data_IF_296577146694
#
_entry.id   IF_296577146694
#
_cell.length_a   1.000
_cell.length_b   1.000
_cell.length_c   1.000
_cell.angle_alpha   90.00
_cell.angle_beta   90.00
_cell.angle_gamma   90.00
#
_symmetry.space_group_name_H-M   'P 1'
#
loop_
_entity.id
_entity.type
_entity.pdbx_description
1 polymer ?
#
# COMPACT_ATOMS: atom_id res chain seq x y z
N UNK A 1 -11.26 -3.39 24.78
CA UNK A 1 -11.29 -5.11 23.76
C UNK A 1 -9.49 -4.44 23.85
N UNK A 2 -8.50 -5.67 23.69
CA UNK A 2 -7.80 -5.30 22.76
C UNK A 2 -6.91 -5.91 21.58
N UNK A 3 -6.72 -5.15 20.77
CA UNK A 3 -6.30 -5.55 19.94
C UNK A 3 -4.73 -5.89 19.83
N UNK A 4 -4.43 -7.13 19.23
CA UNK A 4 -2.96 -7.68 18.76
C UNK A 4 -2.68 -7.57 17.22
N UNK A 5 -2.03 -7.06 17.05
CA UNK A 5 -1.20 -6.71 15.31
C UNK A 5 0.26 -6.96 15.18
N UNK A 6 0.25 -8.17 14.28
CA UNK A 6 1.82 -8.73 14.25
C UNK A 6 2.31 -8.44 12.75
N UNK A 7 3.41 -7.68 12.91
CA UNK A 7 3.85 -7.63 11.67
C UNK A 7 4.10 -5.46 11.79
N UNK A 8 5.92 -5.63 11.79
CA UNK A 8 6.10 -3.72 11.90
C UNK A 8 6.31 -3.28 10.19
N UNK A 9 5.10 -4.15 9.35
CA UNK A 9 5.56 -3.13 7.83
C UNK A 9 4.45 -1.82 8.02
N UNK A 10 4.59 -1.11 6.81
CA UNK A 10 3.56 -0.45 6.56
C UNK A 10 2.09 -0.39 6.98
N UNK A 11 1.89 -1.60 6.32
CA UNK A 11 0.45 -2.42 7.02
C UNK A 11 -0.27 -2.49 8.44
N UNK A 12 0.72 -2.97 9.33
CA UNK A 12 1.01 -3.14 11.05
C UNK A 12 0.89 -1.52 11.28
N UNK A 13 1.60 -0.74 10.93
CA UNK A 13 1.64 0.66 11.66
C UNK A 13 0.71 1.47 11.19
N UNK A 14 0.04 1.33 9.96
CA UNK A 14 -1.25 1.88 9.47
C UNK A 14 -2.60 1.72 9.88
N UNK A 15 -2.44 0.25 10.67
CA UNK A 15 -3.88 -0.84 11.06
C UNK A 15 -3.74 -0.84 12.25
N UNK A 16 -2.37 0.26 12.83
CA UNK A 16 -3.01 0.68 14.58
C UNK A 16 -3.51 1.88 14.38
N UNK A 17 -2.92 2.96 13.89
CA UNK A 17 -3.11 4.50 13.36
C UNK A 17 -4.47 4.31 13.05
N UNK A 18 -5.15 3.67 12.25
CA UNK A 18 -6.38 3.49 11.95
C UNK A 18 -7.42 3.33 13.28
N UNK A 19 -7.26 1.93 13.46
CA UNK A 19 -8.00 1.64 14.86
C UNK A 19 -7.83 2.53 15.63
N UNK A 20 -7.24 2.71 16.26
CA UNK A 20 -6.93 3.86 17.53
C UNK A 20 -7.39 4.92 17.59
N UNK A 21 -7.43 5.30 15.86
CA UNK A 21 -8.35 6.65 15.64
C UNK A 21 -9.66 6.67 16.27
N UNK A 22 -10.35 5.23 15.04
CA UNK A 22 -11.82 5.30 15.06
C UNK A 22 -12.56 4.39 16.61
N UNK A 23 -11.22 3.88 17.45
CA UNK A 23 -12.04 3.27 18.03
C UNK A 23 -10.84 3.60 19.35
N UNK A 24 -10.81 5.11 20.06
CA UNK A 24 -10.17 5.35 20.83
C UNK A 24 -9.82 4.50 22.31
N UNK A 25 -11.20 3.74 22.48
CA UNK A 25 -11.13 3.16 24.20
C UNK A 25 -10.55 1.89 23.81
N UNK A 26 -10.01 1.22 23.10
CA UNK A 26 -9.32 -0.02 22.81
C UNK A 26 -7.87 0.21 23.42
N UNK A 27 -7.27 -1.24 23.39
CA UNK A 27 -5.66 -1.22 23.69
C UNK A 27 -5.37 -1.67 22.31
N UNK A 28 -4.17 -1.43 21.69
CA UNK A 28 -3.45 -1.96 20.70
C UNK A 28 -1.98 -2.38 21.18
N UNK A 29 -1.38 -3.73 20.99
CA UNK A 29 -0.58 -4.08 20.85
C UNK A 29 0.01 -3.99 19.68
N UNK A 30 1.25 -3.72 19.18
CA UNK A 30 2.26 -4.08 17.96
C UNK A 30 3.14 -4.68 18.52
N UNK A 31 3.44 -5.77 17.72
CA UNK A 31 4.33 -6.65 17.76
C UNK A 31 5.68 -6.60 16.58
N UNK A 32 6.72 -5.85 16.89
CA UNK A 32 7.84 -6.42 15.66
C UNK A 32 8.89 -7.37 15.95
N UNK A 33 9.00 -8.04 15.06
CA UNK A 33 10.65 -8.35 14.70
C UNK A 33 11.75 -7.97 14.46
N UNK A 34 12.84 -7.84 15.36
CA UNK A 34 14.17 -7.24 14.80
C UNK A 34 15.13 -7.44 14.02
N UNK A 35 14.37 -9.25 13.76
CA UNK A 35 15.44 -10.48 13.56
C UNK A 35 14.91 -10.32 11.65
N UNK A 36 13.36 -9.98 11.52
CA UNK A 36 13.32 -9.62 10.38
C UNK A 36 13.16 -8.22 9.80
N UNK A 37 13.94 -8.57 8.20
CA UNK A 37 13.78 -7.36 7.54
C UNK A 37 12.57 -7.03 6.82
N UNK A 38 12.27 -6.35 6.51
CA UNK A 38 11.47 -5.55 5.99
C UNK A 38 11.56 -5.39 4.43
N UNK A 39 10.90 -6.13 3.40
CA UNK A 39 10.55 -5.97 2.08
C UNK A 39 10.41 -5.13 1.41
N UNK A 40 11.53 -4.35 0.79
CA UNK A 40 11.32 -3.16 0.24
C UNK A 40 11.37 -2.89 -1.25
N UNK A 41 10.53 -3.13 -2.03
CA UNK A 41 10.44 -3.85 -3.61
C UNK A 41 10.24 -2.04 -4.26
N UNK A 42 10.04 -0.75 -3.82
CA UNK A 42 9.18 0.35 -4.03
C UNK A 42 8.06 -0.21 -3.94
N UNK A 43 7.33 0.96 -3.37
CA UNK A 43 5.84 1.09 -3.12
C UNK A 43 4.87 1.76 -3.88
N UNK A 44 4.35 1.87 -4.58
CA UNK A 44 3.24 2.48 -5.18
C UNK A 44 1.46 2.44 -4.24
N UNK A 45 1.29 3.59 -4.06
CA UNK A 45 -0.13 3.04 -3.41
C UNK A 45 -1.78 3.69 -4.00
N UNK A 46 -2.45 3.76 -3.95
CA UNK A 46 -3.71 4.18 -4.53
C UNK A 46 -4.10 5.06 -4.10
N UNK A 47 -4.65 5.88 -4.44
CA UNK A 47 -5.38 7.20 -4.34
C UNK A 47 -6.35 7.00 -2.54
N UNK A 48 -6.87 6.07 -2.81
CA UNK A 48 -7.52 5.84 -1.56
C UNK A 48 -6.52 5.87 -0.03
N UNK A 49 -5.60 5.55 -0.05
CA UNK A 49 -4.23 5.26 0.70
C UNK A 49 -4.13 6.76 0.91
N UNK A 50 -4.38 7.52 -0.25
CA UNK A 50 -3.94 9.59 0.58
C UNK A 50 -5.40 9.62 1.34
N UNK A 51 -5.88 9.48 0.80
CA UNK A 51 -7.60 9.80 1.52
C UNK A 51 -7.50 9.04 2.99
N UNK A 52 -7.22 8.08 3.31
CA UNK A 52 -7.24 7.06 4.00
C UNK A 52 -6.15 8.04 5.42
N UNK A 53 -4.96 8.64 5.03
CA UNK A 53 -4.25 8.86 5.96
C UNK A 53 -4.29 10.35 6.07
N UNK A 54 -5.19 11.47 5.45
CA UNK A 54 -5.75 12.33 5.52
C UNK A 54 -6.42 12.17 6.68
N UNK A 55 -7.63 11.79 6.80
CA UNK A 55 -8.64 11.38 7.74
C UNK A 55 -8.24 11.17 9.08
N UNK A 56 -6.29 10.88 9.10
CA UNK A 56 -6.14 10.46 11.05
C UNK A 56 -5.60 11.71 11.13
N UNK A 57 -5.73 12.57 12.04
CA UNK A 57 -5.51 13.92 12.81
C UNK A 57 -3.74 14.22 13.29
N UNK A 58 -3.39 12.73 13.19
CA UNK A 58 -1.44 12.83 13.65
C UNK A 58 -1.47 13.05 12.27
N UNK A 59 -1.59 12.72 10.99
CA UNK A 59 -0.46 12.90 9.58
C UNK A 59 -0.79 13.96 8.90
N UNK A 60 -0.52 15.04 8.84
CA UNK A 60 0.02 16.06 7.67
C UNK A 60 0.53 15.45 6.69
N UNK A 61 -0.13 15.41 5.57
CA UNK A 61 0.13 14.93 4.15
C UNK A 61 1.45 15.36 3.30
N UNK A 62 1.34 16.86 3.57
CA UNK A 62 2.49 17.73 3.18
C UNK A 62 3.57 17.28 4.12
N UNK A 63 4.05 16.82 5.36
CA UNK A 63 5.04 16.49 6.06
C UNK A 63 5.18 15.05 5.41
N UNK A 64 3.93 14.37 5.58
CA UNK A 64 4.24 12.95 4.83
C UNK A 64 5.18 12.42 3.85
N UNK A 65 4.77 13.06 2.86
CA UNK A 65 5.32 13.73 1.29
C UNK A 65 7.02 13.96 1.86
N UNK A 66 6.91 14.93 2.57
CA UNK A 66 8.43 15.78 2.77
C UNK A 66 9.63 15.01 3.71
N UNK A 67 8.81 14.23 5.06
CA UNK A 67 9.76 13.37 5.80
C UNK A 67 9.96 11.84 5.15
N UNK A 68 9.46 11.81 4.29
CA UNK A 68 9.02 9.91 3.42
C UNK A 68 9.85 10.05 2.05
N UNK A 69 10.06 11.70 1.64
CA UNK A 69 11.03 11.14 0.40
C UNK A 69 9.31 10.85 -0.77
N UNK A 70 8.12 11.02 -0.21
CA UNK A 70 7.49 10.24 -1.03
C UNK A 70 7.10 11.16 -2.31
N UNK A 71 6.89 10.10 -3.49
CA UNK A 71 6.35 11.41 -5.14
C UNK A 71 5.06 11.50 -5.00
N UNK A 72 4.56 11.80 -6.14
CA UNK A 72 3.74 11.77 -6.35
C UNK A 72 3.51 11.09 -8.01
N UNK A 73 2.50 9.68 -7.91
CA UNK A 73 2.08 8.38 -8.62
C UNK A 73 0.94 8.96 -9.36
N UNK A 74 0.27 9.34 -10.94
CA UNK A 74 -0.26 9.30 -11.56
C UNK A 74 -0.83 8.65 -12.92
N UNK A 75 -0.10 7.40 -12.81
CA UNK A 75 -0.48 5.94 -13.23
C UNK A 75 0.73 5.42 -13.74
N UNK A 76 0.68 3.79 -14.24
CA UNK A 76 1.28 3.26 -15.13
C UNK A 76 1.46 3.46 -16.20
N UNK A 77 2.77 3.24 -16.64
CA UNK A 77 2.90 3.29 -18.52
C UNK A 77 3.24 1.75 -18.38
N UNK A 78 2.49 0.96 -19.45
CA UNK A 78 2.54 -0.33 -20.00
C UNK A 78 3.09 -0.23 -20.95
N UNK A 79 4.42 -1.26 -21.24
CA UNK A 79 5.33 -1.06 -22.43
C UNK A 79 5.44 -2.55 -23.30
N UNK A 80 5.30 -2.94 -24.50
CA UNK A 80 5.15 -3.96 -25.32
C UNK A 80 4.21 -4.82 -24.66
N UNK A 81 3.14 -4.82 -23.84
CA UNK A 81 1.63 -5.72 -23.32
C UNK A 81 1.06 -6.03 -24.45
N UNK A 82 0.88 -4.90 -25.22
CA UNK A 82 -0.33 -5.72 -26.17
C UNK A 82 -0.06 -5.59 -27.58
N UNK A 83 1.78 -6.17 -27.67
CA UNK A 83 2.63 -6.53 -28.68
C UNK A 83 4.14 -5.64 -28.53
N UNK A 84 4.73 -6.07 -29.32
CA UNK A 84 6.28 -4.48 -29.64
C UNK A 84 6.01 -3.73 -30.17
N UNK A 85 6.31 -2.80 -29.32
CA UNK A 85 6.26 -1.10 -29.54
C UNK A 85 5.00 -0.74 -28.89
N UNK A 86 3.89 -1.53 -28.21
CA UNK A 86 2.83 -0.92 -27.76
C UNK A 86 3.29 -0.21 -26.57
N UNK A 87 2.19 0.98 -26.26
CA UNK A 87 2.85 1.24 -25.03
C UNK A 87 1.30 1.95 -24.56
N UNK A 88 0.35 2.13 -23.58
CA UNK A 88 -0.77 2.33 -23.19
C UNK A 88 -0.47 2.87 -21.52
N UNK A 89 -1.03 3.88 -21.31
CA UNK A 89 -1.05 4.91 -20.14
C UNK A 89 -2.37 4.26 -19.07
N UNK A 90 -2.12 3.62 -18.19
CA UNK A 90 -3.36 3.66 -17.04
C UNK A 90 -3.62 4.81 -16.13
N UNK A 91 -4.07 5.66 -15.97
CA UNK A 91 -4.01 6.63 -14.86
C UNK A 91 -4.63 6.06 -13.42
N UNK A 92 -4.05 6.63 -12.33
CA UNK A 92 -4.92 5.80 -11.18
C UNK A 92 -6.03 6.49 -10.52
N UNK A 93 -6.38 7.55 -10.72
CA UNK A 93 -7.38 8.48 -10.84
C UNK A 93 -7.63 9.38 -11.92
N UNK A 94 -8.41 10.36 -12.04
CA UNK A 94 -8.79 11.78 -13.00
C UNK A 94 -9.64 11.69 -14.03
N UNK A 95 -10.37 10.58 -14.41
CA UNK A 95 -11.58 10.46 -15.36
C UNK A 95 -12.16 11.71 -14.84
N UNK A 96 -12.32 12.73 -15.53
CA UNK A 96 -13.15 13.86 -15.44
C UNK A 96 -14.98 13.93 -15.76
N UNK A 97 -15.15 12.69 -15.34
CA UNK A 97 -16.41 11.84 -15.28
C UNK A 97 -16.84 11.59 -13.81
N UNK A 98 -18.22 11.85 -13.51
CA UNK A 98 -18.94 11.16 -12.25
C UNK A 98 -19.09 9.63 -12.61
N UNK A 99 -19.02 9.07 -11.04
CA UNK A 99 -19.32 7.55 -11.67
C UNK A 99 -20.48 7.33 -12.06
N UNK A 100 -21.75 8.22 -12.35
CA UNK A 100 -22.72 7.39 -13.07
C UNK A 100 -22.23 7.71 -14.67
N UNK A 101 -21.14 8.29 -15.24
CA UNK A 101 -20.55 9.01 -16.66
C UNK A 101 -19.69 7.90 -16.93
N UNK A 102 -19.13 6.66 -16.44
CA UNK A 102 -18.23 5.84 -16.67
C UNK A 102 -17.93 5.05 -17.70
N UNK A 103 -19.66 4.74 -17.74
CA UNK A 103 -19.24 3.45 -19.05
C UNK A 103 -19.48 4.61 -20.49
N UNK A 104 -20.45 5.10 -19.92
CA UNK A 104 -20.37 6.64 -21.29
C UNK A 104 -19.49 7.03 -21.69
N UNK A 105 -18.33 7.44 -20.78
CA UNK A 105 -17.47 8.06 -21.00
C UNK A 105 -16.10 6.83 -21.66
N UNK A 106 -16.38 5.44 -21.25
CA UNK A 106 -15.25 4.54 -22.00
C UNK A 106 -15.86 4.55 -23.14
N UNK A 107 -17.14 4.26 -23.62
CA UNK A 107 -17.60 3.71 -24.86
C UNK A 107 -17.43 4.98 -25.97
N UNK A 108 -17.28 6.19 -25.05
CA UNK A 108 -17.39 7.84 -25.92
C UNK A 108 -15.61 7.68 -26.39
N UNK A 109 -14.88 6.92 -25.39
CA UNK A 109 -13.02 7.08 -25.81
C UNK A 109 -12.70 6.06 -27.09
N UNK A 110 -13.60 4.97 -26.64
CA UNK A 110 -13.62 3.68 -27.61
C UNK A 110 -14.04 4.16 -29.07
N UNK A 111 -15.14 4.96 -29.34
CA UNK A 111 -15.61 5.30 -30.58
C UNK A 111 -14.52 6.47 -31.01
N UNK A 112 -14.02 7.31 -30.33
CA UNK A 112 -13.35 8.57 -30.90
C UNK A 112 -12.12 7.76 -30.72
N UNK A 113 -11.40 6.34 -30.81
CA UNK A 113 -10.32 5.71 -31.18
C UNK A 113 -9.50 6.74 -30.50
N UNK A 114 -9.59 7.63 -29.11
CA UNK A 114 -9.08 8.31 -28.08
C UNK A 114 -8.50 7.13 -27.20
N UNK A 115 -7.16 8.05 -26.35
CA UNK A 115 -6.78 7.06 -25.25
C UNK A 115 -7.23 7.79 -23.81
N UNK A 116 -6.63 7.06 -22.88
CA UNK A 116 -6.62 7.36 -21.34
C UNK A 116 -6.11 8.16 -20.96
N UNK A 117 -4.62 8.61 -22.00
CA UNK A 117 -3.61 9.20 -21.78
C UNK A 117 -4.37 10.91 -22.63
N UNK A 118 -4.97 10.84 -23.22
CA UNK A 118 -5.64 12.49 -23.47
C UNK A 118 -6.76 12.82 -23.14
N UNK A 119 -7.07 11.74 -22.85
CA UNK A 119 -8.98 11.80 -21.93
C UNK A 119 -8.96 11.94 -20.24
N UNK A 120 -7.68 12.01 -19.71
CA UNK A 120 -7.89 11.89 -18.34
C UNK A 120 -7.18 13.10 -17.66
N UNK A 121 -7.37 13.50 -16.64
CA UNK A 121 -6.61 14.59 -16.33
C UNK A 121 -5.38 14.19 -15.77
N UNK A 122 -4.94 12.76 -15.42
CA UNK A 122 -3.62 12.35 -15.06
C UNK A 122 -2.56 12.10 -16.62
N UNK A 123 -4.16 11.59 -17.28
CA UNK A 123 -2.68 11.66 -18.77
C UNK A 123 -2.17 13.48 -19.09
N UNK A 124 -3.12 14.43 -18.82
CA UNK A 124 -2.60 15.76 -19.42
C UNK A 124 -1.97 16.04 -18.32
N UNK A 125 -1.33 16.02 -17.28
CA UNK A 125 -0.50 16.18 -16.01
C UNK A 125 0.86 15.35 -16.35
N UNK A 126 0.67 14.16 -17.30
CA UNK A 126 2.33 13.46 -17.64
C UNK A 126 2.59 13.61 -18.65
N UNK A 127 1.68 14.64 -19.82
CA UNK A 127 2.10 15.06 -21.09
C UNK A 127 2.66 16.29 -20.57
N UNK A 128 2.26 17.57 -19.70
CA UNK A 128 2.36 18.55 -19.42
C UNK A 128 3.97 18.62 -18.18
N UNK A 129 4.33 17.34 -17.31
CA UNK A 129 5.12 17.40 -16.44
C UNK A 129 4.88 17.67 -15.10
N UNK A 130 3.80 17.81 -15.12
CA UNK A 130 2.81 18.88 -13.76
C UNK A 130 2.85 17.73 -12.56
N UNK A 131 2.89 18.51 -11.37
CA UNK A 131 2.52 17.59 -10.13
C UNK A 131 0.98 17.30 -10.25
N UNK A 132 0.26 16.63 -9.43
CA UNK A 132 -1.50 17.15 -9.09
C UNK A 132 -1.40 17.90 -7.72
N UNK A 133 -0.16 17.56 -6.71
CA UNK A 133 -0.36 18.23 -5.75
C UNK A 133 0.37 20.31 -5.92
N UNK A 134 -1.49 20.45 -6.12
CA UNK A 134 -1.36 21.66 -6.49
C UNK A 134 -2.77 22.30 -5.75
N UNK A 135 -2.85 23.58 -4.91
CA UNK A 135 -4.26 24.41 -4.76
C UNK A 135 -5.54 24.18 -5.54
N UNK A 136 -5.03 24.44 -6.84
CA UNK A 136 -6.23 24.03 -8.03
C UNK A 136 -6.56 22.63 -7.66
N UNK A 137 -5.65 21.64 -7.32
CA UNK A 137 -6.11 20.18 -7.93
C UNK A 137 -5.89 19.19 -6.68
N UNK A 138 -6.57 19.85 -5.43
CA UNK A 138 -6.27 19.24 -3.79
C UNK A 138 -7.50 18.27 -4.39
N UNK A 139 -8.18 18.34 -4.79
CA UNK A 139 -9.69 17.55 -4.17
C UNK A 139 -9.39 16.26 -5.58
N UNK A 140 -8.48 16.78 -6.66
CA UNK A 140 -8.45 15.14 -7.06
C UNK A 140 -7.37 14.17 -6.10
N UNK A 141 -7.55 12.97 -6.37
CA UNK A 141 -6.93 11.97 -5.76
C UNK A 141 -5.70 11.46 -6.60
N UNK A 142 -4.61 11.26 -6.59
CA UNK A 142 -3.58 11.53 -6.56
C UNK A 142 -3.07 10.18 -5.76
N UNK A 143 -2.27 9.15 -6.57
CA UNK A 143 -1.58 8.15 -5.56
C UNK A 143 0.26 8.56 -4.93
N UNK A 144 0.87 7.48 -4.33
CA UNK A 144 2.34 7.84 -4.27
C UNK A 144 2.96 6.96 -4.54
N UNK A 145 4.15 6.73 -4.67
CA UNK A 145 5.41 5.96 -4.39
C UNK A 145 6.15 6.13 -3.76
N UNK A 146 6.17 5.36 -2.55
CA UNK A 146 6.58 5.30 -1.15
C UNK A 146 8.28 5.18 -0.71
N UNK A 147 8.66 5.60 -0.02
CA UNK A 147 9.99 4.61 0.47
C UNK A 147 9.50 3.98 1.63
N UNK A 148 9.34 2.24 1.60
CA UNK A 148 9.03 1.49 2.80
C UNK A 148 9.89 1.69 3.89
N UNK A 149 10.93 1.91 4.07
CA UNK A 149 11.64 2.27 5.21
C UNK A 149 11.43 3.74 6.18
N UNK A 150 11.70 4.50 5.05
CA UNK A 150 11.10 6.12 6.07
C UNK A 150 9.46 5.94 6.15
N UNK A 151 8.85 5.32 5.20
CA UNK A 151 7.34 5.52 5.64
C UNK A 151 6.98 4.40 7.17
N UNK A 152 7.82 3.92 6.68
CA UNK A 152 7.47 2.64 8.34
C UNK A 152 7.73 3.33 9.22
N UNK A 153 8.95 3.95 9.61
CA UNK A 153 9.78 5.03 10.56
C UNK A 153 8.45 6.37 10.78
N UNK A 154 8.44 6.89 9.49
CA UNK A 154 7.14 7.92 9.94
C UNK A 154 6.00 7.64 11.21
N UNK A 155 5.27 6.32 10.09
CA UNK A 155 3.98 6.02 10.53
C UNK A 155 4.01 5.42 12.38
N UNK A 156 5.30 4.73 12.65
CA UNK A 156 6.00 4.13 13.66
C UNK A 156 6.06 5.65 14.66
N UNK A 157 6.44 6.31 14.38
CA UNK A 157 6.58 7.74 15.06
C UNK A 157 5.35 8.21 15.30
N UNK A 158 4.11 8.14 14.49
CA UNK A 158 2.68 8.71 14.86
C UNK A 158 2.16 7.96 15.94
N UNK A 159 2.20 6.61 15.10
CA UNK A 159 1.37 5.78 16.64
C UNK A 159 2.21 5.62 18.06
N UNK A 160 3.43 5.41 18.40
CA UNK A 160 3.57 5.64 19.23
C UNK A 160 3.57 6.89 20.27
N UNK A 161 3.23 7.93 19.71
CA UNK A 161 2.44 9.00 20.32
C UNK A 161 1.32 8.44 21.56
N UNK A 162 0.66 7.97 20.67
CA UNK A 162 -1.14 7.64 21.11
C UNK A 162 -0.50 6.69 22.19
N UNK A 163 -1.83 6.82 23.72
CA UNK A 163 -1.41 6.42 24.72
C UNK A 163 -2.04 5.34 24.54
N UNK A 164 -2.78 4.53 23.71
CA UNK A 164 -3.72 3.24 23.80
C UNK A 164 -2.61 2.49 22.89
N UNK A 165 -1.77 2.80 22.01
CA UNK A 165 -0.87 2.09 21.67
C UNK A 165 0.87 1.79 22.05
N UNK A 166 0.25 0.34 22.15
CA UNK A 166 2.08 -0.50 23.10
C UNK A 166 2.92 -0.77 21.95
N UNK A 167 3.63 -1.16 21.95
CA UNK A 167 4.92 -1.42 21.07
C UNK A 167 5.78 -2.41 21.90
N UNK A 168 5.59 -3.76 21.33
CA UNK A 168 6.41 -4.87 21.90
C UNK A 168 7.49 -5.34 20.56
N UNK A 169 9.09 -4.88 21.16
CA UNK A 169 9.56 -5.59 19.69
C UNK A 169 10.44 -6.95 20.36
N UNK A 170 9.25 -7.92 20.16
CA UNK A 170 9.85 -9.50 20.14
C UNK A 170 9.91 -10.51 18.70
N UNK A 171 9.83 -11.77 18.62
CA UNK A 171 9.63 -12.44 17.51
C UNK A 171 8.33 -13.64 18.22
N UNK A 172 7.63 -13.80 17.12
CA UNK A 172 6.82 -14.53 17.37
C UNK A 172 7.23 -16.13 17.19
N UNK A 173 7.21 -17.17 18.07
CA UNK A 173 7.18 -18.22 17.89
C UNK A 173 6.17 -19.35 17.63
N UNK A 174 5.04 -19.23 18.13
CA UNK A 174 3.86 -20.06 17.97
C UNK A 174 2.59 -18.99 18.72
N UNK A 175 1.52 -19.61 17.73
CA UNK A 175 0.20 -19.20 17.69
C UNK A 175 -0.36 -20.42 18.38
N UNK A 176 -1.31 -19.79 20.08
CA UNK A 176 -1.75 -20.92 20.14
C UNK A 176 -3.44 -20.23 20.10
N UNK A 177 -3.97 -21.77 19.94
CA UNK A 177 -5.81 -21.35 19.71
C UNK A 177 -6.42 -22.02 20.58
N UNK A 178 -7.72 -21.75 20.80
CA UNK A 178 -8.84 -22.77 21.53
C UNK A 178 -9.38 -23.86 20.61
N UNK A 179 -10.09 -24.51 21.26
CA UNK A 179 -10.75 -25.93 20.64
C UNK A 179 -11.44 -24.80 19.37
N UNK A 180 -12.22 -24.20 19.26
CA UNK A 180 -12.69 -23.17 18.00
C UNK A 180 -11.86 -23.28 16.98
N UNK A 181 -10.81 -23.30 17.21
CA UNK A 181 -9.59 -22.79 16.01
C UNK A 181 -9.40 -20.82 15.90
N UNK A 182 -10.00 -20.48 17.01
CA UNK A 182 -9.77 -18.86 17.04
C UNK A 182 -8.04 -19.09 18.03
N UNK A 183 -7.98 -18.05 17.57
CA UNK A 183 -6.51 -17.07 18.30
C UNK A 183 -6.99 -16.88 20.23
N UNK A 184 -6.34 -17.56 20.90
CA UNK A 184 -6.10 -17.03 21.84
C UNK A 184 -5.27 -16.32 22.28
N UNK A 185 -3.64 -16.51 22.12
CA UNK A 185 -2.46 -16.35 22.43
C UNK A 185 -1.47 -16.43 21.42
N UNK A 186 -0.61 -15.37 21.76
CA UNK A 186 0.98 -15.44 20.92
C UNK A 186 1.66 -15.53 21.63
N UNK A 187 2.54 -16.76 21.67
CA UNK A 187 3.62 -16.64 21.94
C UNK A 187 5.40 -16.33 21.59
N UNK A 188 5.74 -15.25 22.19
CA UNK A 188 6.78 -15.09 21.40
C UNK A 188 8.32 -15.59 21.95
N UNK A 189 9.31 -14.90 21.44
CA UNK A 189 10.69 -15.66 22.01
C UNK A 189 10.66 -15.22 23.84
N UNK A 190 10.02 -13.58 24.45
CA UNK A 190 10.57 -13.51 25.47
C UNK A 190 9.22 -13.10 26.03
N UNK A 191 7.94 -12.58 25.53
CA UNK A 191 6.61 -12.39 25.78
C UNK A 191 5.52 -13.47 25.84
N UNK A 192 4.34 -13.52 26.15
CA UNK A 192 3.02 -13.96 25.64
C UNK A 192 2.49 -12.59 25.82
N UNK A 193 1.54 -12.91 24.68
CA UNK A 193 0.63 -12.01 24.38
C UNK A 193 -0.96 -12.42 24.05
N UNK A 194 -1.76 -12.05 25.65
CA UNK A 194 -3.33 -12.33 24.95
C UNK A 194 -4.07 -11.19 24.49
N UNK A 195 -5.01 -11.29 23.54
CA UNK A 195 -5.93 -10.21 22.69
C UNK A 195 -7.38 -10.73 22.70
N UNK A 196 -7.84 -9.67 22.54
CA UNK A 196 -9.85 -10.52 22.04
C UNK A 196 -9.71 -10.54 20.37
N UNK A 197 -9.03 -9.71 19.81
CA UNK A 197 -8.65 -9.43 18.55
C UNK A 197 -7.25 -9.94 17.61
N UNK A 198 -7.09 -10.78 17.14
CA UNK A 198 -5.64 -10.86 16.37
C UNK A 198 -5.54 -10.58 15.12
N UNK A 199 -4.66 -9.55 14.18
CA UNK A 199 -4.51 -8.85 13.41
C UNK A 199 -3.15 -9.68 12.62
N UNK A 200 -2.87 -10.21 11.52
CA UNK A 200 -1.91 -10.76 11.02
C UNK A 200 -1.22 -9.53 9.73
N UNK A 201 0.03 -8.63 10.25
CA UNK A 201 0.31 -7.94 8.87
C UNK A 201 2.22 -8.57 8.88
N UNK A 202 1.89 -9.76 8.60
CA UNK A 202 3.59 -10.23 8.65
C UNK A 202 3.41 -10.58 7.37
N UNK A 203 2.76 -10.27 6.45
CA UNK A 203 3.21 -10.15 4.77
C UNK A 203 2.96 -11.73 4.26
N UNK A 204 4.41 -12.30 4.03
CA UNK A 204 4.31 -13.25 2.92
C UNK A 204 4.44 -14.79 4.00
N UNK A 205 4.94 -14.17 5.40
CA UNK A 205 4.38 -15.54 6.59
C UNK A 205 3.29 -16.01 6.76
N UNK A 206 2.54 -14.71 7.26
CA UNK A 206 0.75 -15.10 6.83
C UNK A 206 1.03 -16.07 7.86
N UNK A 207 1.45 -16.18 9.52
CA UNK A 207 1.40 -16.79 10.93
C UNK A 207 0.31 -17.39 10.76
N UNK A 208 -0.99 -16.33 10.91
CA UNK A 208 -2.38 -16.51 11.35
C UNK A 208 -3.21 -17.92 10.18
N UNK A 209 -2.77 -17.42 8.81
CA UNK A 209 -3.06 -18.82 8.15
C UNK A 209 -2.52 -20.21 7.82
N UNK A 210 -3.49 -20.66 8.08
CA UNK A 210 -3.21 -22.82 7.54
C UNK A 210 -3.18 -22.52 6.08
N UNK A 211 -1.66 -23.61 6.05
CA UNK A 211 -1.16 -23.98 4.35
C UNK A 211 -2.05 -24.89 3.86
N UNK A 212 -3.64 -25.28 4.60
CA UNK A 212 -4.79 -25.47 3.56
C UNK A 212 -5.64 -24.47 3.21
N UNK A 213 -5.48 -23.11 4.01
CA UNK A 213 -6.05 -21.49 3.33
C UNK A 213 -5.76 -21.19 2.01
N UNK A 214 -4.25 -21.51 1.50
CA UNK A 214 -3.87 -21.01 0.35
C UNK A 214 -4.62 -21.80 -1.07
N UNK A 215 -5.05 -21.10 -1.54
CA UNK A 215 -5.50 -21.18 -3.13
C UNK A 215 -3.93 -20.83 -4.29
N UNK A 216 -3.28 -21.42 -4.62
CA UNK A 216 -2.17 -21.40 -5.75
C UNK A 216 -3.11 -20.99 -6.67
N UNK A 217 -2.08 -19.68 -7.77
CA UNK A 217 -2.35 -19.55 -8.79
C UNK A 217 -1.55 -19.87 -9.76
N UNK A 218 -0.39 -20.54 -9.92
CA UNK A 218 0.84 -20.79 -10.14
C UNK A 218 0.44 -21.03 -11.99
N UNK A 219 -0.32 -21.84 -11.99
CA UNK A 219 -0.92 -22.12 -13.54
C UNK A 219 -1.18 -21.31 -14.22
N UNK A 220 -1.79 -19.89 -13.52
CA UNK A 220 -2.05 -18.83 -14.01
C UNK A 220 -1.23 -17.80 -14.01
N UNK A 221 -0.38 -17.24 -13.08
CA UNK A 221 0.57 -16.51 -12.45
C UNK A 221 1.86 -17.09 -12.28
N UNK A 222 2.44 -17.62 -13.45
CA UNK A 222 3.91 -18.52 -13.44
C UNK A 222 5.10 -17.46 -12.59
N UNK A 223 5.02 -15.86 -12.16
CA UNK A 223 5.75 -15.32 -12.05
C UNK A 223 5.87 -15.29 -10.07
N UNK A 224 6.89 -15.96 -10.28
CA UNK A 224 6.93 -16.05 -8.41
C UNK A 224 8.13 -15.39 -7.38
N UNK A 225 9.10 -14.88 -8.30
CA UNK A 225 10.25 -13.99 -8.19
C UNK A 225 10.49 -12.58 -8.67
N UNK A 226 10.97 -12.23 -7.80
CA UNK A 226 11.22 -10.96 -8.13
C UNK A 226 12.75 -10.72 -7.59
N UNK A 227 13.74 -9.58 -8.58
CA UNK A 227 14.60 -8.85 -8.12
C UNK A 227 14.63 -7.43 -7.95
N UNK A 228 15.41 -6.94 -7.00
CA UNK A 228 14.90 -5.39 -7.07
C UNK A 228 16.39 -4.89 -7.22
N UNK A 229 16.52 -3.66 -7.49
CA UNK A 229 17.80 -3.02 -7.61
C UNK A 229 17.16 -1.38 -7.83
N UNK A 230 18.50 -0.48 -7.24
CA UNK A 230 18.23 0.68 -7.22
C UNK A 230 18.96 1.14 -8.21
N UNK A 231 18.20 2.35 -9.29
CA UNK A 231 19.31 3.00 -10.19
C UNK A 231 18.66 4.52 -10.18
N UNK A 232 19.91 5.06 -10.30
CA UNK A 232 19.50 6.87 -10.33
C UNK A 232 18.74 7.40 -11.64
N UNK A 233 17.83 7.71 -11.32
CA UNK A 233 16.85 8.49 -12.75
C UNK A 233 16.39 9.76 -12.01
N UNK A 234 15.78 10.47 -13.23
CA UNK A 234 15.17 11.83 -12.58
C UNK A 234 13.61 11.28 -11.89
N UNK A 235 13.07 12.04 -11.33
CA UNK A 235 12.01 11.36 -10.47
C UNK A 235 10.75 11.49 -11.49
N UNK A 236 10.06 10.29 -11.60
CA UNK A 236 8.89 9.81 -12.42
C UNK A 236 7.84 10.21 -11.16
N UNK A 237 6.84 10.65 -12.13
CA UNK A 237 5.25 10.19 -11.82
C UNK A 237 4.82 9.28 -12.33
N UNK A 238 5.26 8.33 -13.29
CA UNK A 238 4.48 7.36 -14.01
C UNK A 238 5.64 6.53 -13.47
N UNK A 239 4.86 5.13 -12.83
CA UNK A 239 5.45 3.79 -12.74
C UNK A 239 5.40 2.89 -14.37
N UNK A 240 6.47 3.00 -14.43
CA UNK A 240 6.81 2.03 -16.25
C UNK A 240 6.65 0.17 -15.52
N UNK A 241 5.91 -0.21 -16.68
CA UNK A 241 5.70 -1.80 -16.42
C UNK A 241 6.10 -2.15 -17.79
N UNK A 242 7.43 -3.04 -18.21
CA UNK A 242 7.85 -2.93 -19.41
C UNK A 242 7.56 -4.65 -19.62
N UNK A 243 6.97 -5.37 -20.65
CA UNK A 243 7.04 -6.29 -20.75
C UNK A 243 8.14 -6.91 -21.35
N UNK A 244 8.50 -8.63 -20.82
CA UNK A 244 9.96 -8.87 -20.79
C UNK A 244 9.49 -10.22 -21.49
N UNK A 245 10.70 -11.04 -22.26
CA UNK A 245 9.93 -12.21 -22.86
C UNK A 245 9.47 -13.02 -21.52
N UNK A 246 10.15 -13.14 -20.54
CA UNK A 246 10.12 -13.84 -19.35
C UNK A 246 9.26 -13.48 -17.80
N UNK A 247 8.65 -11.89 -18.02
CA UNK A 247 8.23 -11.18 -17.17
C UNK A 247 8.15 -10.16 -17.68
N UNK A 248 8.49 -9.25 -16.64
CA UNK A 248 8.60 -7.94 -16.60
C UNK A 248 9.44 -6.91 -15.84
N UNK A 249 9.30 -5.78 -16.03
CA UNK A 249 10.47 -4.81 -14.99
C UNK A 249 9.45 -3.48 -14.82
#
# INVERSE_FOLDING_TARGET
>A
MKFVIVGGGISGWLSALIFSHRKPNHEYVIIESSDVNTIGVGEGTTGLFVQTIEQLPDINVAEFIRETKATPKIGIEFNNWSGKGSTFFNPIDGTLTTNEDFDSFLYFTYIQNSSLDTSSLHGLLKRKNKSPYTEKLKDYNSALHLDNKLTIQYLKSKSLKRKNIKYISDTVSKIERDETGKVEKIICSNNIIEGDIFIDCTGYSRIFSEKSDWVSFKNNLPMNSVTTFTRKHNVSMVTKADKLNLGWC
#
